data_IF_759276464352
#
_entry.id   IF_759276464352
#
_cell.length_a   1.000
_cell.length_b   1.000
_cell.length_c   1.000
_cell.angle_alpha   90.00
_cell.angle_beta   90.00
_cell.angle_gamma   90.00
#
_symmetry.space_group_name_H-M   'P 1'
#
loop_
_entity.id
_entity.type
_entity.pdbx_description
1 polymer ?
#
# COMPACT_ATOMS: atom_id res chain seq x y z
N UNK A 1 -32.21 -79.34 -11.95
CA UNK A 1 -31.75 -78.86 -13.39
C UNK A 1 -30.62 -77.78 -13.08
N UNK A 2 -29.99 -77.81 -12.34
CA UNK A 2 -28.97 -76.20 -12.26
C UNK A 2 -27.61 -76.44 -12.72
N UNK A 3 -27.25 -77.73 -12.74
CA UNK A 3 -25.78 -77.85 -12.97
C UNK A 3 -25.35 -78.08 -14.19
N UNK A 4 -26.40 -78.28 -15.53
CA UNK A 4 -26.06 -78.28 -16.50
C UNK A 4 -26.08 -76.52 -17.47
N UNK A 5 -26.81 -75.98 -17.53
CA UNK A 5 -26.87 -74.59 -17.09
C UNK A 5 -25.98 -73.69 -16.50
N UNK A 6 -24.88 -74.41 -15.17
CA UNK A 6 -23.62 -73.79 -14.50
C UNK A 6 -22.28 -73.80 -15.69
N UNK A 7 -22.73 -75.22 -16.33
CA UNK A 7 -21.56 -75.25 -17.28
C UNK A 7 -21.91 -74.50 -18.88
N UNK A 8 -23.19 -74.32 -19.04
CA UNK A 8 -23.22 -73.61 -20.33
C UNK A 8 -22.83 -72.28 -19.87
N UNK A 9 -23.11 -72.05 -19.02
CA UNK A 9 -22.76 -71.11 -18.40
C UNK A 9 -20.83 -70.11 -18.09
N UNK A 10 -20.66 -71.31 -17.55
CA UNK A 10 -19.56 -71.26 -17.41
C UNK A 10 -18.87 -71.00 -18.93
N UNK A 11 -19.26 -71.55 -19.77
CA UNK A 11 -18.53 -71.98 -21.79
C UNK A 11 -18.51 -70.74 -22.09
N UNK A 12 -20.37 -69.97 -22.02
CA UNK A 12 -20.42 -68.93 -22.58
C UNK A 12 -19.58 -67.38 -21.78
N UNK A 13 -19.49 -67.39 -20.84
CA UNK A 13 -18.83 -66.36 -19.85
C UNK A 13 -17.33 -66.11 -20.16
N UNK A 14 -16.83 -67.74 -20.79
CA UNK A 14 -15.27 -68.01 -21.35
C UNK A 14 -15.15 -66.59 -22.09
N UNK A 15 -15.25 -66.45 -23.21
CA UNK A 15 -15.10 -66.20 -24.41
C UNK A 15 -15.17 -64.51 -24.32
N UNK A 16 -15.81 -64.09 -23.36
CA UNK A 16 -16.15 -62.31 -23.72
C UNK A 16 -16.20 -61.78 -22.01
N UNK A 17 -14.74 -61.72 -21.96
CA UNK A 17 -14.00 -60.97 -20.56
C UNK A 17 -13.85 -59.81 -20.97
N UNK A 18 -14.50 -58.68 -20.97
CA UNK A 18 -14.02 -57.33 -21.29
C UNK A 18 -13.72 -56.36 -19.82
N UNK A 19 -12.42 -56.75 -19.24
CA UNK A 19 -12.17 -56.59 -17.88
C UNK A 19 -11.44 -55.44 -18.24
N UNK A 20 -10.80 -55.04 -19.12
CA UNK A 20 -9.58 -53.88 -19.07
C UNK A 20 -10.77 -52.62 -18.86
N UNK A 21 -11.89 -52.40 -20.42
CA UNK A 21 -12.79 -51.45 -19.93
C UNK A 21 -13.09 -50.44 -18.71
N UNK A 22 -13.53 -52.02 -17.71
CA UNK A 22 -14.09 -51.79 -16.92
C UNK A 22 -13.20 -51.31 -15.75
N UNK A 23 -12.18 -51.90 -15.54
CA UNK A 23 -10.57 -50.89 -14.97
C UNK A 23 -10.27 -49.80 -15.68
N UNK A 24 -10.60 -49.77 -16.77
CA UNK A 24 -10.00 -47.65 -17.55
C UNK A 24 -11.63 -47.07 -16.42
N UNK A 25 -12.76 -47.30 -16.58
CA UNK A 25 -13.91 -47.06 -16.15
C UNK A 25 -13.85 -46.39 -14.32
N UNK A 26 -13.15 -47.69 -13.85
CA UNK A 26 -12.73 -47.76 -12.29
C UNK A 26 -11.95 -46.52 -12.17
N UNK A 27 -10.52 -46.34 -12.59
CA UNK A 27 -9.96 -45.64 -12.70
C UNK A 27 -10.19 -44.26 -12.92
N UNK A 28 -10.91 -44.03 -13.64
CA UNK A 28 -11.35 -42.49 -13.94
C UNK A 28 -12.68 -42.33 -12.86
N UNK A 29 -13.63 -42.65 -12.42
CA UNK A 29 -14.35 -42.96 -11.36
C UNK A 29 -13.56 -42.40 -10.19
N UNK A 30 -12.63 -42.94 -9.76
CA UNK A 30 -11.59 -42.84 -8.40
C UNK A 30 -11.08 -41.44 -9.00
N UNK A 31 -10.59 -41.53 -10.21
CA UNK A 31 -10.44 -39.86 -10.64
C UNK A 31 -11.27 -38.27 -10.33
N UNK A 32 -12.60 -38.82 -10.46
CA UNK A 32 -13.50 -38.36 -10.23
C UNK A 32 -13.75 -37.82 -8.94
N UNK A 33 -13.50 -39.10 -8.30
CA UNK A 33 -13.89 -38.58 -6.44
C UNK A 33 -13.23 -38.14 -5.83
N UNK A 34 -11.86 -38.34 -6.16
CA UNK A 34 -10.60 -37.42 -5.79
C UNK A 34 -10.93 -36.01 -5.89
N UNK A 35 -10.82 -35.75 -7.50
CA UNK A 35 -11.22 -34.43 -7.61
C UNK A 35 -12.57 -33.93 -6.69
N UNK A 36 -13.12 -34.15 -6.77
CA UNK A 36 -14.94 -33.73 -6.15
C UNK A 36 -14.29 -33.55 -4.65
N UNK A 37 -14.06 -34.44 -4.11
CA UNK A 37 -13.92 -34.60 -2.73
C UNK A 37 -12.27 -33.29 -2.44
N UNK A 38 -11.70 -33.19 -3.22
CA UNK A 38 -10.37 -31.54 -3.54
C UNK A 38 -11.08 -30.33 -3.10
N UNK A 39 -12.26 -30.61 -4.23
CA UNK A 39 -12.84 -29.43 -4.47
C UNK A 39 -13.60 -28.88 -3.41
N UNK A 40 -14.49 -29.81 -2.70
CA UNK A 40 -15.45 -29.66 -1.33
C UNK A 40 -14.40 -29.61 -0.17
N UNK A 41 -13.15 -29.92 0.17
CA UNK A 41 -12.47 -29.98 1.20
C UNK A 41 -12.02 -28.36 1.24
N UNK A 42 -11.80 -27.97 -0.06
CA UNK A 42 -11.62 -26.58 -0.37
C UNK A 42 -12.29 -25.58 -0.17
N UNK A 43 -13.58 -26.04 -0.66
CA UNK A 43 -15.04 -25.38 -0.28
C UNK A 43 -14.89 -24.64 1.57
N UNK A 44 -14.95 -26.61 1.86
CA UNK A 44 -15.34 -26.48 3.28
C UNK A 44 -13.88 -25.74 4.37
N UNK A 45 -12.58 -25.52 3.80
CA UNK A 45 -11.91 -25.15 4.14
C UNK A 45 -11.69 -23.22 4.08
N UNK A 46 -12.58 -22.88 2.62
CA UNK A 46 -12.33 -21.24 2.81
C UNK A 46 -13.48 -20.71 3.69
N UNK A 47 -14.52 -21.92 3.75
CA UNK A 47 -16.28 -21.56 4.80
C UNK A 47 -15.38 -21.61 6.18
N UNK A 48 -14.30 -22.32 6.44
CA UNK A 48 -14.24 -22.25 7.99
C UNK A 48 -12.90 -21.13 7.86
N UNK A 49 -12.11 -20.21 7.18
CA UNK A 49 -11.69 -19.52 7.43
C UNK A 49 -12.41 -18.08 8.53
N UNK A 50 -11.26 -17.25 9.41
CA UNK A 50 -12.29 -16.54 9.65
C UNK A 50 -11.73 -15.20 9.39
N UNK A 51 -13.04 -14.15 9.70
CA UNK A 51 -12.97 -12.17 9.04
C UNK A 51 -13.29 -12.44 10.38
N UNK A 52 -12.40 -11.56 10.48
CA UNK A 52 -12.43 -10.17 12.05
C UNK A 52 -12.45 -9.08 11.50
N UNK A 53 -13.81 -8.65 11.69
CA UNK A 53 -13.85 -7.15 11.21
C UNK A 53 -14.63 -6.70 12.51
N UNK A 54 -14.44 -5.16 13.57
CA UNK A 54 -15.71 -4.91 14.29
C UNK A 54 -17.11 -5.28 14.41
N UNK A 55 -17.58 -5.74 13.38
CA UNK A 55 -19.16 -6.08 13.46
C UNK A 55 -19.91 -7.25 13.05
N UNK A 56 -18.55 -8.00 12.03
CA UNK A 56 -18.92 -9.55 11.66
C UNK A 56 -17.31 -10.18 12.18
N UNK A 57 -17.56 -10.98 12.60
CA UNK A 57 -16.48 -12.01 13.44
C UNK A 57 -16.97 -13.04 13.40
N UNK A 58 -15.74 -14.17 13.15
CA UNK A 58 -15.66 -16.14 13.22
C UNK A 58 -15.93 -16.44 11.54
N UNK A 59 -16.26 -17.78 11.52
CA UNK A 59 -16.23 -17.95 10.08
C UNK A 59 -17.06 -17.60 9.05
N UNK A 60 -16.75 -17.78 7.80
CA UNK A 60 -17.10 -17.13 6.76
C UNK A 60 -18.79 -17.48 6.74
N UNK A 61 -19.23 -18.72 7.07
CA UNK A 61 -20.32 -19.55 6.45
C UNK A 61 -21.34 -18.61 7.74
N UNK A 62 -21.12 -18.64 8.70
CA UNK A 62 -21.71 -17.89 9.83
C UNK A 62 -21.71 -16.63 9.33
N UNK A 63 -20.35 -15.89 9.12
CA UNK A 63 -21.12 -14.70 8.71
C UNK A 63 -21.76 -14.63 7.38
N UNK A 64 -21.72 -15.08 6.20
CA UNK A 64 -22.51 -15.35 5.65
C UNK A 64 -24.46 -15.44 5.67
N UNK A 65 -24.50 -15.76 7.14
CA UNK A 65 -25.77 -16.27 7.02
C UNK A 65 -26.06 -14.53 7.67
N UNK A 66 -25.18 -13.86 9.04
CA UNK A 66 -25.23 -12.91 9.19
C UNK A 66 -25.77 -11.31 8.27
N UNK A 67 -24.58 -11.59 7.34
CA UNK A 67 -25.02 -10.77 5.92
C UNK A 67 -26.14 -10.86 4.98
N UNK A 68 -27.09 -12.15 5.10
CA UNK A 68 -28.63 -12.28 4.50
C UNK A 68 -29.38 -11.29 5.42
N UNK A 69 -29.10 -11.21 6.85
CA UNK A 69 -29.95 -10.68 7.33
C UNK A 69 -29.70 -9.30 7.79
N UNK A 70 -28.61 -9.01 7.49
CA UNK A 70 -28.45 -7.48 7.53
C UNK A 70 -28.41 -6.24 5.69
N UNK A 71 -28.67 -7.32 4.75
CA UNK A 71 -28.60 -7.06 3.32
C UNK A 71 -29.71 -6.00 3.14
N UNK A 72 -30.68 -6.45 3.91
CA UNK A 72 -32.33 -5.15 3.89
C UNK A 72 -31.48 -3.76 4.44
N UNK A 73 -30.72 -3.67 5.18
CA UNK A 73 -30.17 -2.32 5.93
C UNK A 73 -29.26 -1.60 5.11
N UNK A 74 -28.50 -2.37 4.77
CA UNK A 74 -27.24 -1.77 3.81
C UNK A 74 -27.52 -2.11 2.13
N UNK A 75 -28.42 -1.77 2.01
CA UNK A 75 -28.91 -1.42 0.40
C UNK A 75 -28.91 -0.23 0.03
N UNK A 76 -28.61 0.76 0.54
CA UNK A 76 -28.59 2.11 0.30
C UNK A 76 -27.20 2.19 -0.19
N UNK A 77 -26.49 1.45 0.60
CA UNK A 77 -24.85 1.07 0.06
C UNK A 77 -24.17 1.09 -1.17
N UNK A 78 -23.95 1.36 -2.21
CA UNK A 78 -24.06 1.15 -3.62
C UNK A 78 -22.90 1.25 -3.94
N UNK A 79 -21.36 2.22 -3.22
CA UNK A 79 -19.93 2.26 -3.55
C UNK A 79 -19.52 1.14 -3.05
N UNK A 80 -18.36 0.76 -3.68
CA UNK A 80 -17.12 -0.03 -3.66
C UNK A 80 -16.16 -0.05 -2.36
N UNK A 81 -16.04 0.73 -2.24
CA UNK A 81 -15.09 1.14 -0.87
C UNK A 81 -15.68 0.29 0.41
N UNK A 82 -14.72 -0.05 0.67
CA UNK A 82 -14.97 -0.80 1.73
C UNK A 82 -13.76 -0.96 3.12
N UNK A 83 -13.34 0.31 3.00
CA UNK A 83 -11.83 0.22 3.74
C UNK A 83 -12.40 1.19 5.06
N UNK A 84 -12.24 0.77 6.26
CA UNK A 84 -12.78 1.03 7.81
C UNK A 84 -11.87 1.60 8.79
N UNK A 85 -10.48 1.84 8.52
CA UNK A 85 -9.63 1.93 9.06
C UNK A 85 -8.94 3.61 8.47
N UNK A 86 -9.71 3.85 7.50
CA UNK A 86 -9.35 5.20 7.33
C UNK A 86 -9.94 6.62 8.26
N UNK A 87 -9.01 6.63 9.10
CA UNK A 87 -9.14 7.83 9.93
C UNK A 87 -9.58 9.38 9.54
N UNK A 88 -8.53 9.62 8.06
CA UNK A 88 -9.10 10.48 7.85
C UNK A 88 -10.02 10.63 6.93
N UNK A 89 -10.94 9.63 6.74
CA UNK A 89 -12.50 9.84 6.14
C UNK A 89 -13.14 10.35 7.20
N UNK A 90 -13.53 9.72 8.42
CA UNK A 90 -14.27 10.54 9.35
C UNK A 90 -14.44 11.63 9.72
N UNK A 91 -12.88 12.42 9.67
CA UNK A 91 -12.63 14.36 9.15
C UNK A 91 -13.42 14.82 8.04
N UNK A 92 -12.98 14.27 7.38
CA UNK A 92 -13.71 14.58 5.84
C UNK A 92 -15.31 14.49 5.72
N UNK A 93 -15.80 13.79 6.39
CA UNK A 93 -17.14 13.59 6.04
C UNK A 93 -17.83 14.45 6.90
N UNK A 94 -17.72 14.32 8.10
CA UNK A 94 -18.16 15.41 8.85
C UNK A 94 -17.80 17.20 8.85
N UNK A 95 -16.73 17.56 8.42
CA UNK A 95 -16.52 18.48 7.79
C UNK A 95 -17.35 18.69 6.44
N UNK A 96 -17.57 17.63 5.40
CA UNK A 96 -18.91 17.77 4.70
C UNK A 96 -20.24 17.99 5.07
N UNK A 97 -20.46 17.55 5.57
CA UNK A 97 -22.01 17.51 6.57
C UNK A 97 -22.24 19.01 7.03
N UNK A 98 -20.88 19.71 7.64
CA UNK A 98 -20.85 20.97 8.38
C UNK A 98 -21.41 21.52 7.24
N UNK A 99 -20.55 22.05 6.48
CA UNK A 99 -20.23 22.66 5.06
C UNK A 99 -21.47 22.50 4.05
N UNK A 100 -21.74 21.35 3.79
CA UNK A 100 -23.36 21.17 3.20
C UNK A 100 -24.22 21.61 4.07
N UNK A 101 -24.64 21.91 5.08
CA UNK A 101 -25.41 22.52 5.84
C UNK A 101 -25.42 24.13 6.09
N UNK A 102 -24.23 24.42 5.64
CA UNK A 102 -23.77 26.06 5.64
C UNK A 102 -23.67 26.29 3.84
N UNK A 103 -23.81 25.99 2.63
CA UNK A 103 -23.85 25.85 1.64
C UNK A 103 -24.55 25.36 0.77
N UNK A 104 -25.35 24.94 0.75
CA UNK A 104 -26.75 23.81 0.76
C UNK A 104 -27.22 24.49 -1.22
N UNK A 105 -26.51 25.79 -1.65
CA UNK A 105 -26.53 25.97 -3.36
C UNK A 105 -25.26 26.64 -3.75
N UNK A 106 -24.27 25.50 -3.15
CA UNK A 106 -23.01 26.10 -4.12
C UNK A 106 -22.91 25.27 -5.71
N UNK A 107 -22.62 26.66 -6.44
CA UNK A 107 -22.42 26.38 -7.79
C UNK A 107 -20.81 25.59 -7.99
N UNK A 108 -20.75 24.65 -8.48
CA UNK A 108 -18.99 24.29 -8.22
C UNK A 108 -17.83 24.45 -9.34
N UNK A 109 -18.81 25.06 -10.41
CA UNK A 109 -18.03 25.53 -11.73
C UNK A 109 -17.88 27.11 -11.26
N UNK A 110 -17.85 27.95 -10.74
CA UNK A 110 -18.18 29.57 -10.14
C UNK A 110 -16.63 29.63 -9.32
N UNK A 111 -16.09 28.55 -8.09
CA UNK A 111 -15.20 28.79 -7.04
C UNK A 111 -14.52 29.56 -7.55
N UNK A 112 -13.82 30.73 -7.52
CA UNK A 112 -12.60 31.10 -7.42
C UNK A 112 -11.48 30.43 -7.13
N UNK A 113 -10.13 30.56 -7.87
CA UNK A 113 -9.06 29.73 -7.14
C UNK A 113 -8.49 30.98 -6.27
N UNK A 114 -8.64 30.44 -4.48
CA UNK A 114 -7.93 31.03 -3.52
C UNK A 114 -6.14 31.63 -3.62
N UNK A 115 -5.87 30.39 -4.02
CA UNK A 115 -4.21 30.45 -4.70
C UNK A 115 -4.12 32.04 -5.77
N UNK A 116 -5.03 32.62 -5.82
CA UNK A 116 -5.04 34.18 -6.74
C UNK A 116 -5.32 35.07 -6.02
N UNK A 117 -5.28 34.79 -5.34
CA UNK A 117 -6.46 36.31 -4.42
C UNK A 117 -5.25 36.39 -2.96
N UNK A 118 -4.34 37.69 -2.82
CA UNK A 118 -3.65 38.25 -1.54
C UNK A 118 -4.40 38.10 -0.31
N UNK A 119 -3.95 37.29 0.93
CA UNK A 119 -4.32 37.55 1.86
C UNK A 119 -4.48 38.95 2.37
N UNK A 120 -5.30 39.43 3.56
CA UNK A 120 -5.38 40.51 3.87
C UNK A 120 -3.72 41.01 4.59
N UNK A 121 -2.85 40.25 5.08
CA UNK A 121 -1.64 40.12 5.68
C UNK A 121 -0.91 40.66 4.36
N UNK A 122 -1.08 40.07 3.55
CA UNK A 122 0.01 40.46 2.36
C UNK A 122 -0.39 41.49 1.60
N UNK A 123 -1.23 41.97 1.63
CA UNK A 123 -1.74 43.50 1.51
C UNK A 123 -1.62 44.60 2.43
N UNK A 124 -2.01 44.52 3.76
CA UNK A 124 -1.13 45.10 4.66
C UNK A 124 0.68 45.56 4.34
N UNK A 125 1.22 44.11 4.12
CA UNK A 125 2.58 44.46 4.12
C UNK A 125 3.06 45.05 2.85
N UNK A 126 2.46 44.81 1.47
CA UNK A 126 2.70 45.32 0.96
C UNK A 126 2.27 46.78 0.66
N UNK A 127 1.56 47.29 0.69
CA UNK A 127 0.76 48.64 1.54
C UNK A 127 2.46 49.71 2.20
N UNK A 128 2.38 48.94 3.27
CA UNK A 128 3.14 49.66 4.33
C UNK A 128 4.87 49.54 3.31
N UNK A 129 5.65 48.87 2.97
CA UNK A 129 6.20 48.73 1.96
C UNK A 129 6.51 49.45 0.92
N UNK A 130 5.01 49.82 -0.12
CA UNK A 130 5.24 50.84 -0.97
C UNK A 130 4.88 52.33 -0.24
N UNK A 131 4.20 52.42 0.96
CA UNK A 131 4.08 53.76 1.78
C UNK A 131 5.75 54.31 2.21
N UNK A 132 6.34 53.67 2.23
CA UNK A 132 7.97 53.61 3.43
C UNK A 132 8.85 53.85 1.47
N UNK A 133 8.45 53.15 0.89
CA UNK A 133 9.59 52.75 -0.44
C UNK A 133 9.18 53.79 -1.89
N UNK A 134 8.03 54.16 -1.79
CA UNK A 134 7.29 54.16 -2.89
C UNK A 134 7.22 53.16 -4.06
N UNK A 135 6.82 53.79 -5.36
CA UNK A 135 6.70 53.16 -6.24
C UNK A 135 8.51 52.86 -6.98
N UNK A 136 8.87 51.52 -6.73
CA UNK A 136 10.12 51.08 -6.95
C UNK A 136 10.16 50.89 -8.59
N UNK A 137 11.37 51.46 -9.41
CA UNK A 137 11.74 51.03 -10.43
C UNK A 137 13.21 50.29 -10.68
N UNK A 138 12.81 48.94 -10.37
CA UNK A 138 14.01 48.13 -10.73
C UNK A 138 13.97 47.27 -11.72
N UNK A 139 14.66 46.63 -12.32
CA UNK A 139 14.45 45.71 -13.39
C UNK A 139 14.46 44.43 -12.84
N UNK A 140 14.37 43.06 -13.14
CA UNK A 140 14.00 41.94 -12.86
C UNK A 140 15.81 41.05 -12.61
N UNK A 141 16.44 41.86 -13.29
CA UNK A 141 17.87 41.48 -13.85
C UNK A 141 18.92 42.40 -11.80
N UNK A 142 18.62 43.54 -11.85
CA UNK A 142 18.90 44.35 -10.43
C UNK A 142 18.66 43.49 -9.47
N UNK A 143 17.10 42.93 -8.86
CA UNK A 143 17.09 42.34 -7.98
C UNK A 143 17.73 40.75 -7.92
N UNK A 144 17.75 39.79 -9.27
CA UNK A 144 18.37 39.05 -9.20
C UNK A 144 19.90 39.45 -8.35
N UNK A 145 20.58 40.06 -9.04
CA UNK A 145 21.86 40.85 -8.46
C UNK A 145 21.83 41.48 -7.01
N UNK A 146 20.82 42.01 -6.41
CA UNK A 146 21.08 42.16 -5.10
C UNK A 146 20.81 41.04 -4.29
N UNK A 147 19.93 40.13 -4.90
CA UNK A 147 19.82 38.72 -4.01
C UNK A 147 20.95 37.88 -4.00
N UNK A 148 21.84 38.19 -5.24
CA UNK A 148 23.20 37.68 -5.09
C UNK A 148 24.00 37.66 -3.86
N UNK A 149 23.90 39.24 -3.87
CA UNK A 149 24.69 39.83 -3.16
C UNK A 149 24.61 39.98 -1.34
N UNK A 150 22.93 39.76 -0.93
CA UNK A 150 22.71 39.57 -0.21
C UNK A 150 23.01 38.18 0.52
N UNK A 151 22.55 37.36 -0.34
CA UNK A 151 23.02 35.80 -0.31
C UNK A 151 24.33 35.55 0.67
N UNK A 152 25.06 36.16 -0.21
CA UNK A 152 26.79 36.34 0.54
C UNK A 152 26.95 36.86 1.80
N UNK A 153 26.04 37.75 2.26
CA UNK A 153 26.15 38.50 3.32
C UNK A 153 26.09 37.76 4.32
N UNK A 154 26.92 37.66 5.55
CA UNK A 154 26.67 36.70 6.61
C UNK A 154 25.19 37.25 7.51
N UNK A 155 25.20 36.21 8.52
CA UNK A 155 23.26 36.15 9.12
C UNK A 155 23.43 37.46 10.12
N UNK A 156 22.21 37.87 10.61
CA UNK A 156 21.77 39.38 11.18
C UNK A 156 22.48 39.62 12.38
N UNK A 157 23.18 38.48 13.14
CA UNK A 157 23.48 38.18 14.47
C UNK A 157 25.06 38.39 14.61
N UNK A 158 25.62 38.24 13.25
CA UNK A 158 26.69 38.39 12.95
C UNK A 158 27.64 39.97 12.40
N UNK A 159 26.31 40.83 11.75
CA UNK A 159 26.34 41.83 11.28
C UNK A 159 26.69 42.67 12.43
N UNK A 160 25.48 42.57 13.58
CA UNK A 160 25.26 43.54 14.76
C UNK A 160 26.21 43.08 15.63
N UNK A 161 27.30 41.89 15.92
CA UNK A 161 28.41 41.83 16.70
C UNK A 161 29.40 43.20 16.15
N UNK A 162 29.63 43.37 14.54
CA UNK A 162 30.09 44.41 14.20
C UNK A 162 30.17 45.74 13.94
N UNK A 163 28.81 45.98 13.82
CA UNK A 163 27.90 46.89 14.41
C UNK A 163 28.28 48.13 16.08
N UNK A 164 28.52 46.83 17.01
CA UNK A 164 28.88 47.43 17.88
C UNK A 164 30.56 47.55 18.13
N UNK A 165 31.39 47.41 17.24
CA UNK A 165 32.76 47.58 16.98
C UNK A 165 32.82 49.06 16.37
N UNK A 166 33.77 50.06 17.17
CA UNK A 166 34.36 50.98 15.92
C UNK A 166 35.42 50.79 14.96
N UNK A 167 35.37 51.05 13.91
CA UNK A 167 36.67 51.14 13.32
C UNK A 167 37.10 51.89 12.56
N UNK A 168 38.43 52.65 12.65
CA UNK A 168 38.69 54.24 11.77
C UNK A 168 39.87 53.82 11.21
N UNK A 169 39.38 54.46 9.80
CA UNK A 169 40.83 53.86 8.67
C UNK A 169 41.05 54.94 8.39
N UNK A 170 42.77 55.07 7.68
CA UNK A 170 43.26 56.27 7.30
C UNK A 170 43.16 56.25 6.02
N UNK A 171 43.04 57.72 5.51
CA UNK A 171 42.88 58.10 3.79
C UNK A 171 43.58 56.96 3.18
N UNK A 172 43.27 55.80 2.84
CA UNK A 172 43.80 54.72 1.78
C UNK A 172 42.61 53.95 1.57
N UNK A 173 42.62 53.05 0.25
CA UNK A 173 41.17 52.73 -0.33
C UNK A 173 41.15 51.22 0.38
N UNK A 174 40.38 50.49 0.26
CA UNK A 174 39.77 49.47 1.15
C UNK A 174 40.33 48.12 0.55
N UNK A 175 41.00 48.43 -0.64
CA UNK A 175 41.65 47.38 -1.38
C UNK A 175 42.76 47.21 -0.77
N UNK A 176 43.88 48.29 -0.36
CA UNK A 176 45.04 48.63 -0.38
C UNK A 176 45.08 47.93 1.41
N UNK A 177 43.99 48.61 2.30
CA UNK A 177 43.79 48.44 3.48
C UNK A 177 44.13 46.42 4.39
N UNK A 178 42.79 46.11 3.16
CA UNK A 178 42.63 44.70 3.06
C UNK A 178 43.84 43.81 3.30
N UNK A 179 44.72 44.49 1.68
CA UNK A 179 45.84 43.50 1.61
C UNK A 179 47.10 43.64 2.67
N UNK A 180 47.41 45.06 3.32
CA UNK A 180 48.14 45.22 4.05
C UNK A 180 47.68 44.67 5.49
N UNK A 181 46.25 44.63 5.90
CA UNK A 181 45.77 43.72 6.53
C UNK A 181 45.76 42.38 7.17
N UNK A 182 45.75 41.38 5.62
CA UNK A 182 45.77 40.31 5.41
C UNK A 182 47.43 39.59 5.66
N UNK A 183 47.95 40.44 4.98
CA UNK A 183 49.73 40.01 4.71
C UNK A 183 49.95 40.41 6.73
N UNK A 184 49.68 41.77 7.50
CA UNK A 184 50.17 41.84 8.91
C UNK A 184 49.19 40.12 9.57
N UNK A 185 47.88 39.71 9.37
CA UNK A 185 47.49 38.85 9.85
C UNK A 185 48.41 37.36 9.29
N UNK A 186 48.73 37.05 8.69
CA UNK A 186 49.09 36.26 8.01
C UNK A 186 50.60 36.03 8.71
N UNK A 187 51.60 36.55 8.96
CA UNK A 187 52.85 37.08 9.59
C UNK A 187 52.45 37.04 11.05
N UNK A 188 51.29 36.99 11.76
CA UNK A 188 50.76 36.70 12.96
C UNK A 188 50.53 35.07 13.23
N UNK A 189 49.74 34.66 12.32
CA UNK A 189 49.17 33.08 12.09
C UNK A 189 50.75 32.27 12.20
N UNK A 190 51.63 33.12 11.19
CA UNK A 190 53.35 31.74 11.45
C UNK A 190 53.50 32.13 12.82
N UNK A 191 53.01 32.52 13.90
CA UNK A 191 53.55 32.54 15.59
C UNK A 191 54.23 33.72 15.77
N UNK A 192 54.04 34.90 14.85
CA UNK A 192 55.77 36.33 14.78
C UNK A 192 54.14 37.32 15.95
N UNK A 193 55.10 38.07 16.52
CA UNK A 193 54.87 39.49 17.16
C UNK A 193 54.52 40.71 16.73
N UNK A 194 53.57 41.14 16.62
CA UNK A 194 53.75 42.57 16.59
C UNK A 194 53.63 43.76 17.05
N UNK A 195 53.91 43.29 18.62
CA UNK A 195 53.53 44.13 19.91
C UNK A 195 54.48 43.68 21.06
N UNK A 196 55.16 44.35 22.16
CA UNK A 196 55.73 44.02 22.89
C UNK A 196 56.95 44.65 22.52
N UNK A 197 57.93 44.16 23.71
CA UNK A 197 59.30 44.80 24.07
C UNK A 197 60.30 43.76 22.85
N UNK A 198 60.28 42.74 22.62
CA UNK A 198 60.37 41.85 22.18
C UNK A 198 60.18 41.91 20.42
N UNK A 199 58.90 42.62 20.14
CA UNK A 199 59.44 43.07 18.76
C UNK A 199 59.60 44.44 18.39
N UNK A 200 60.09 45.32 19.37
CA UNK A 200 60.47 46.86 19.60
C UNK A 200 61.55 46.41 18.83
N UNK A 201 62.49 45.24 20.01
CA UNK A 201 63.87 45.42 19.01
C UNK A 201 64.18 44.88 18.20
N UNK A 202 63.47 44.04 17.38
CA UNK A 202 63.54 43.21 16.56
C UNK A 202 63.39 43.38 15.05
N UNK A 203 62.50 44.90 15.71
CA UNK A 203 61.67 45.59 14.33
C UNK A 203 62.77 46.04 13.05
N UNK A 204 64.50 46.22 13.09
CA UNK A 204 65.31 46.36 12.16
C UNK A 204 65.45 44.80 11.15
N UNK A 205 64.73 43.77 12.01
CA UNK A 205 65.33 42.25 10.95
C UNK A 205 63.72 42.02 10.20
N UNK A 206 62.70 43.09 10.65
CA UNK A 206 61.43 42.02 9.58
C UNK A 206 61.56 42.50 8.44
N UNK A 207 61.41 41.25 7.70
CA UNK A 207 61.44 41.34 6.10
C UNK A 207 60.40 42.54 5.39
N UNK A 208 61.06 42.97 4.19
CA UNK A 208 60.74 44.25 3.84
C UNK A 208 58.92 44.44 3.78
N UNK A 209 58.73 43.24 3.13
CA UNK A 209 57.10 43.26 2.80
C UNK A 209 56.01 43.81 4.50
N UNK A 210 56.88 43.18 5.51
CA UNK A 210 56.20 43.31 6.66
C UNK A 210 56.52 45.10 7.11
N UNK A 211 57.84 45.32 7.03
CA UNK A 211 57.91 47.13 7.38
C UNK A 211 57.15 47.78 6.84
N UNK A 212 57.24 47.54 5.42
CA UNK A 212 56.09 48.56 4.27
C UNK A 212 54.92 48.65 5.20
N UNK A 213 53.87 47.68 5.97
CA UNK A 213 52.98 47.66 6.16
C UNK A 213 52.30 47.99 7.65
N UNK A 214 53.74 48.20 8.79
CA UNK A 214 53.66 48.13 10.33
C UNK A 214 52.94 49.49 10.48
N UNK A 215 52.67 50.73 9.52
CA UNK A 215 52.26 51.44 9.69
C UNK A 215 50.69 51.58 9.80
N UNK A 216 50.06 50.54 9.72
CA UNK A 216 48.57 50.01 9.69
C UNK A 216 48.26 49.79 11.25
N UNK A 217 48.86 49.49 11.68
CA UNK A 217 49.07 49.39 13.67
C UNK A 217 48.63 50.40 14.03
N UNK A 218 49.21 51.62 13.51
CA UNK A 218 48.61 52.50 14.64
C UNK A 218 47.66 53.14 13.87
N UNK A 219 47.67 53.05 12.66
CA UNK A 219 46.62 54.40 11.30
C UNK A 219 45.05 53.42 11.31
N UNK A 220 44.90 52.29 11.99
CA UNK A 220 44.06 51.12 12.14
C UNK A 220 43.29 51.71 13.10
N UNK A 221 42.42 52.19 13.74
CA UNK A 221 41.70 51.90 15.03
C UNK A 221 40.78 50.99 15.28
N UNK A 222 40.68 49.97 16.35
CA UNK A 222 39.22 48.72 16.54
C UNK A 222 39.13 49.37 18.21
N UNK A 223 38.05 50.10 18.26
CA UNK A 223 37.50 50.65 19.44
C UNK A 223 38.81 51.52 20.28
N UNK A 224 39.11 52.32 19.19
CA UNK A 224 40.38 53.65 19.54
C UNK A 224 41.68 52.97 19.76
N UNK A 225 41.40 51.83 19.74
CA UNK A 225 42.80 51.08 20.04
C UNK A 225 43.71 50.47 19.13
N UNK A 226 44.97 50.45 18.96
CA UNK A 226 45.93 50.01 18.12
C UNK A 226 45.68 48.44 17.10
N UNK A 227 45.60 48.18 15.79
CA UNK A 227 45.07 47.19 15.81
C UNK A 227 46.69 46.39 15.27
N UNK A 228 46.44 45.70 16.35
CA UNK A 228 47.97 44.35 16.72
C UNK A 228 47.69 43.45 17.12
N UNK A 229 46.35 42.93 16.78
CA UNK A 229 46.13 41.38 17.36
C UNK A 229 45.32 40.91 16.03
N UNK A 230 45.18 39.57 16.90
CA UNK A 230 45.02 38.55 15.56
C UNK A 230 43.65 38.58 15.20
N UNK A 231 42.62 39.26 16.50
CA UNK A 231 41.66 39.02 16.16
C UNK A 231 40.62 40.34 15.66
N UNK A 232 41.45 41.26 16.37
CA UNK A 232 41.29 43.25 15.09
C UNK A 232 41.50 42.80 13.80
N UNK A 233 42.72 42.13 13.49
CA UNK A 233 42.79 41.95 11.96
C UNK A 233 41.47 41.23 11.28
N UNK A 234 41.06 40.10 11.60
CA UNK A 234 40.36 39.71 11.21
C UNK A 234 38.92 40.42 11.19
N UNK A 235 38.41 41.32 12.36
CA UNK A 235 37.40 42.02 12.60
C UNK A 235 37.51 43.46 11.42
N UNK A 236 39.02 43.87 11.38
CA UNK A 236 39.22 44.99 10.27
C UNK A 236 38.51 44.25 8.50
N UNK A 237 39.28 43.11 8.78
CA UNK A 237 39.16 42.73 7.37
C UNK A 237 37.64 42.18 7.18
N UNK A 238 37.02 41.64 7.68
CA UNK A 238 35.85 41.36 7.57
C UNK A 238 34.78 42.72 7.64
N UNK A 239 35.09 43.90 8.31
CA UNK A 239 34.64 45.16 8.35
C UNK A 239 34.50 45.91 6.38
N UNK A 240 35.85 45.84 6.30
CA UNK A 240 36.41 46.49 4.87
C UNK A 240 35.69 45.11 3.77
N UNK A 241 35.30 43.70 3.92
CA UNK A 241 34.61 43.40 3.04
C UNK A 241 33.12 43.53 2.75
N UNK A 242 32.76 43.45 4.26
CA UNK A 242 31.01 43.85 4.29
C UNK A 242 30.97 45.48 3.88
N UNK A 243 31.95 47.04 3.83
CA UNK A 243 32.01 47.69 3.09
C UNK A 243 32.18 47.89 1.92
N UNK A 244 32.81 47.03 1.59
CA UNK A 244 32.58 46.55 0.04
C UNK A 244 31.66 45.95 -0.80
N UNK A 245 31.49 45.18 -0.11
CA UNK A 245 29.64 44.22 -0.54
C UNK A 245 28.41 45.46 -0.27
N UNK A 246 28.19 46.21 1.08
CA UNK A 246 27.59 46.87 0.43
C UNK A 246 27.80 48.40 -0.36
N UNK A 247 28.47 48.85 -0.61
CA UNK A 247 28.94 49.64 -1.31
C UNK A 247 28.29 48.99 -3.08
N UNK A 248 28.85 47.86 -3.01
CA UNK A 248 28.08 46.99 -4.40
C UNK A 248 26.79 47.19 -4.49
N UNK A 249 26.04 46.56 -3.23
CA UNK A 249 24.22 47.03 -2.81
C UNK A 249 23.84 48.33 -3.40
N UNK A 250 24.56 49.34 -2.69
CA UNK A 250 23.83 50.89 -2.89
C UNK A 250 24.38 50.98 -4.71
N UNK A 251 25.34 50.62 -5.36
CA UNK A 251 25.04 51.10 -6.61
C UNK A 251 23.97 50.79 -7.34
N UNK A 252 23.16 49.64 -7.02
CA UNK A 252 21.95 49.19 -7.25
C UNK A 252 21.28 49.76 -7.11
N UNK A 253 20.62 49.76 -5.92
CA UNK A 253 19.72 50.65 -5.46
C UNK A 253 20.16 51.49 -4.06
N UNK A 254 20.28 52.95 -4.41
CA UNK A 254 20.26 53.88 -3.47
C UNK A 254 19.71 53.78 -2.09
N UNK A 255 20.20 53.12 -0.92
CA UNK A 255 19.29 53.16 -0.18
C UNK A 255 19.70 53.99 1.26
N UNK A 256 21.07 54.56 0.72
CA UNK A 256 21.52 55.22 2.12
C UNK A 256 20.91 56.32 2.98
N UNK A 257 20.04 55.76 3.58
CA UNK A 257 19.96 56.25 5.47
C UNK A 257 20.33 55.58 6.60
N UNK A 258 21.15 54.69 6.40
CA UNK A 258 21.39 54.04 7.88
C UNK A 258 22.87 53.94 7.73
N UNK A 259 23.40 53.80 8.95
CA UNK A 259 25.09 53.43 8.94
C UNK A 259 25.18 52.20 9.53
N UNK A 260 24.21 51.68 10.70
CA UNK A 260 24.56 50.26 10.76
C UNK A 260 24.48 48.90 9.45
N UNK A 261 25.11 48.05 9.57
CA UNK A 261 24.65 47.00 8.90
C UNK A 261 23.36 45.65 8.75
N UNK A 262 22.85 45.86 9.64
CA UNK A 262 22.14 45.13 10.17
C UNK A 262 21.24 45.65 9.35
N UNK A 263 20.94 47.45 10.08
CA UNK A 263 19.55 48.18 9.64
C UNK A 263 19.63 48.21 7.94
N UNK A 264 21.31 48.24 7.16
CA UNK A 264 21.55 48.20 5.67
C UNK A 264 21.03 46.58 5.02
N UNK A 265 20.88 45.54 5.34
CA UNK A 265 20.33 44.38 5.21
C UNK A 265 18.85 43.95 5.40
N UNK A 266 18.63 44.51 6.05
CA UNK A 266 16.98 45.03 6.39
C UNK A 266 16.48 45.76 5.45
N UNK A 267 16.79 46.59 5.17
CA UNK A 267 16.43 47.53 3.83
C UNK A 267 16.41 46.96 2.89
N UNK A 268 17.91 46.55 2.34
CA UNK A 268 17.23 45.65 1.00
C UNK A 268 16.90 44.53 0.96
N UNK A 269 16.46 43.51 2.37
CA UNK A 269 15.90 42.67 2.38
C UNK A 269 14.01 42.98 1.81
N UNK A 270 13.84 44.08 2.21
CA UNK A 270 12.48 44.93 1.98
C UNK A 270 12.41 45.33 0.93
N UNK A 271 13.58 46.06 0.16
CA UNK A 271 13.26 46.43 -1.36
C UNK A 271 12.69 45.15 -2.50
N UNK A 272 14.03 44.53 -2.18
CA UNK A 272 13.25 42.94 -2.69
C UNK A 272 12.01 42.50 -2.65
N UNK A 273 11.76 42.33 -1.33
CA UNK A 273 9.87 41.47 -0.80
C UNK A 273 8.79 42.62 -1.44
N UNK A 274 9.38 43.86 -1.62
CA UNK A 274 8.64 45.12 -2.27
C UNK A 274 8.21 44.66 -3.79
N UNK A 275 9.66 44.43 -4.40
CA UNK A 275 9.65 43.76 -5.91
C UNK A 275 8.90 42.77 -6.30
N UNK A 276 9.33 41.38 -5.23
CA UNK A 276 8.41 40.10 -5.24
C UNK A 276 6.68 40.65 -5.06
N UNK A 277 6.62 41.20 -4.67
CA UNK A 277 5.17 41.47 -4.04
C UNK A 277 4.65 42.50 -5.19
N UNK A 278 4.72 43.38 -5.47
CA UNK A 278 4.73 44.17 -7.49
C UNK A 278 3.95 43.12 -8.26
N UNK A 279 4.89 42.14 -8.49
CA UNK A 279 5.13 41.03 -9.54
C UNK A 279 3.67 40.57 -9.94
N UNK A 280 2.98 40.46 -8.01
CA UNK A 280 1.28 39.90 -8.11
C UNK A 280 0.22 40.73 -8.35
N UNK A 281 -0.02 40.42 -10.07
CA UNK A 281 -1.08 41.49 -10.37
C UNK A 281 -2.24 41.50 -9.56
N UNK A 282 -2.79 40.58 -8.92
CA UNK A 282 -3.98 40.42 -7.91
C UNK A 282 -3.79 41.22 -6.72
N UNK A 283 -2.67 40.84 -5.99
CA UNK A 283 -1.96 42.36 -4.99
C UNK A 283 -1.96 43.53 -5.02
N UNK A 284 -1.37 44.06 -6.64
CA UNK A 284 -1.62 45.47 -7.24
C UNK A 284 -2.90 45.79 -7.12
N UNK A 285 -3.49 44.82 -8.00
CA UNK A 285 -5.40 45.30 -8.18
C UNK A 285 -5.99 45.50 -6.76
N UNK A 286 -5.95 44.72 -5.44
CA UNK A 286 -6.12 44.94 -4.39
C UNK A 286 -5.88 46.23 -4.13
N UNK A 287 -4.66 46.20 -3.88
CA UNK A 287 -3.93 47.47 -2.89
C UNK A 287 -4.60 49.13 -3.84
N UNK A 288 -4.67 49.47 -4.99
CA UNK A 288 -5.38 49.91 -5.83
C UNK A 288 -6.82 50.37 -5.44
N UNK A 289 -7.52 49.02 -5.47
CA UNK A 289 -9.41 49.50 -5.41
C UNK A 289 -9.62 49.66 -3.50
N UNK A 290 -8.37 50.16 -2.64
CA UNK A 290 -8.37 49.41 -1.09
C UNK A 290 -8.50 50.91 -0.35
N UNK A 291 -9.45 51.13 0.36
CA UNK A 291 -9.22 52.18 1.44
C UNK A 291 -8.88 51.62 2.48
N UNK A 292 -7.65 52.09 3.09
CA UNK A 292 -7.31 51.70 4.13
C UNK A 292 -8.02 52.09 5.82
N UNK A 293 -8.03 53.30 5.28
CA UNK A 293 -8.73 54.05 5.98
C UNK A 293 -10.07 53.83 6.82
N UNK A 294 -10.86 53.03 6.13
CA UNK A 294 -12.28 52.11 7.02
C UNK A 294 -11.85 51.02 7.43
N UNK A 295 -12.42 50.86 9.05
CA UNK A 295 -12.14 49.64 9.47
C UNK A 295 -12.79 48.43 9.24
N UNK A 296 -13.82 48.55 7.94
CA UNK A 296 -15.24 47.74 7.97
C UNK A 296 -14.51 46.91 6.76
N UNK A 297 -13.92 47.90 5.96
CA UNK A 297 -13.07 47.50 4.86
C UNK A 297 -12.21 46.09 5.60
N UNK A 298 -11.13 46.16 6.30
CA UNK A 298 -10.46 44.71 6.37
C UNK A 298 -11.32 43.84 7.00
N UNK A 299 -12.32 44.38 7.54
CA UNK A 299 -13.18 43.13 7.99
C UNK A 299 -14.17 42.40 7.28
N UNK A 300 -14.74 43.24 6.06
CA UNK A 300 -15.31 42.76 4.76
C UNK A 300 -14.28 41.51 3.76
N UNK A 301 -12.79 42.16 3.69
CA UNK A 301 -12.52 41.68 2.90
C UNK A 301 -11.70 40.55 3.33
N UNK A 302 -11.43 40.24 4.98
CA UNK A 302 -11.26 39.24 5.53
C UNK A 302 -12.14 38.33 5.80
N UNK A 303 -13.90 38.95 5.95
CA UNK A 303 -14.58 38.09 5.62
C UNK A 303 -14.87 37.32 4.28
N UNK A 304 -14.92 37.98 3.48
CA UNK A 304 -14.32 37.21 2.08
C UNK A 304 -13.85 36.52 1.72
N UNK A 305 -12.53 36.79 2.22
CA UNK A 305 -11.23 35.52 2.19
C UNK A 305 -11.71 34.18 2.85
N UNK A 306 -12.08 34.31 3.78
CA UNK A 306 -12.17 33.23 4.28
C UNK A 306 -13.94 32.37 3.96
N UNK A 307 -14.32 33.25 3.21
CA UNK A 307 -15.91 32.64 2.52
C UNK A 307 -15.22 31.86 1.43
N UNK A 308 -14.57 32.10 0.88
CA UNK A 308 -14.17 32.08 -0.75
C UNK A 308 -12.96 30.56 -0.04
N UNK A 309 -12.16 30.51 0.99
CA UNK A 309 -11.26 29.48 1.45
C UNK A 309 -12.21 28.61 1.80
N UNK A 310 -13.41 28.89 2.67
CA UNK A 310 -14.13 27.38 3.09
C UNK A 310 -14.71 27.13 1.86
N UNK A 311 -15.27 27.96 1.11
CA UNK A 311 -16.13 27.20 -0.36
C UNK A 311 -14.84 26.15 -0.82
N UNK A 312 -13.79 26.56 -1.13
CA UNK A 312 -12.80 26.15 -2.08
C UNK A 312 -12.36 24.46 -1.03
N UNK A 313 -12.31 24.36 0.45
CA UNK A 313 -11.93 23.69 1.10
C UNK A 313 -13.35 22.38 1.06
N UNK A 314 -14.51 23.32 1.35
CA UNK A 314 -15.46 22.23 0.90
C UNK A 314 -15.32 21.63 -0.25
N UNK A 315 -14.96 22.22 -1.70
CA UNK A 315 -15.11 21.81 -3.13
C UNK A 315 -14.05 20.30 -3.05
N UNK A 316 -12.66 20.87 -2.31
CA UNK A 316 -11.47 19.45 -2.01
C UNK A 316 -12.18 18.82 -1.37
N UNK A 317 -13.03 18.74 -0.29
CA UNK A 317 -13.37 17.78 0.43
C UNK A 317 -14.05 16.93 -0.40
N UNK A 318 -15.17 17.26 -0.86
CA UNK A 318 -16.25 16.53 -1.86
C UNK A 318 -15.57 15.95 -2.62
N UNK A 319 -14.55 16.00 -3.36
CA UNK A 319 -13.83 15.88 -4.30
C UNK A 319 -13.17 14.65 -3.72
N UNK A 320 -12.34 14.36 -3.08
CA UNK A 320 -11.35 13.68 -2.39
C UNK A 320 -12.40 12.40 -1.84
N UNK A 321 -13.55 12.88 -1.65
CA UNK A 321 -14.65 11.92 -0.92
C UNK A 321 -15.72 11.13 -2.26
N UNK A 322 -15.51 11.95 -3.01
CA UNK A 322 -16.57 11.41 -4.51
C UNK A 322 -15.13 10.14 -4.80
N UNK A 323 -14.38 10.51 -5.04
CA UNK A 323 -13.07 9.26 -5.54
C UNK A 323 -13.22 7.93 -4.51
N UNK A 324 -14.01 8.08 -3.30
CA UNK A 324 -14.25 6.71 -2.56
C UNK A 324 -15.30 6.15 -2.84
N UNK A 325 -16.04 7.27 -2.06
CA UNK A 325 -17.67 6.66 -2.28
C UNK A 325 -18.52 7.83 -2.94
N UNK A 326 -18.50 8.08 -4.10
CA UNK A 326 -19.44 8.87 -5.32
C UNK A 326 -20.98 8.70 -4.82
N UNK A 327 -21.11 7.79 -4.74
CA UNK A 327 -23.05 7.24 -4.65
C UNK A 327 -23.69 7.95 -3.11
N UNK A 328 -22.74 7.66 -2.45
CA UNK A 328 -23.27 8.38 -1.22
C UNK A 328 -23.41 9.57 -0.91
N UNK A 329 -22.07 10.30 -1.19
CA UNK A 329 -21.72 11.79 -1.42
C UNK A 329 -22.52 12.45 -2.70
N UNK A 330 -23.23 11.91 -2.96
CA UNK A 330 -24.23 12.01 -4.53
C UNK A 330 -25.75 12.32 -3.53
N UNK A 331 -26.11 11.10 -2.71
CA UNK A 331 -27.46 11.14 -1.80
C UNK A 331 -27.25 12.33 -0.85
N UNK A 332 -25.81 12.65 -0.13
CA UNK A 332 -25.96 13.20 0.96
C UNK A 332 -26.02 14.85 0.41
N UNK A 333 -25.60 15.30 -0.69
CA UNK A 333 -25.92 16.46 -1.35
C UNK A 333 -27.59 16.63 -1.73
N UNK A 334 -28.17 15.66 -2.77
CA UNK A 334 -29.59 15.44 -2.53
C UNK A 334 -30.17 15.44 -0.95
N UNK A 335 -29.48 15.45 -0.22
CA UNK A 335 -30.61 15.74 1.22
C UNK A 335 -30.90 14.52 2.06
N UNK A 336 -30.16 13.35 1.90
CA UNK A 336 -30.44 12.27 2.58
C UNK A 336 -28.92 12.87 4.23
N UNK A 337 -30.04 12.40 4.75
CA UNK A 337 -29.38 12.03 6.67
C UNK A 337 -28.54 11.07 6.69
N UNK A 338 -27.15 10.73 6.52
CA UNK A 338 -26.35 9.56 6.84
C UNK A 338 -25.09 9.78 7.95
N UNK A 339 -25.13 9.59 9.25
CA UNK A 339 -24.33 9.52 9.92
C UNK A 339 -22.55 8.66 9.47
N UNK A 340 -21.31 9.53 10.40
CA UNK A 340 -20.18 8.45 10.34
C UNK A 340 -20.14 7.11 10.38
N UNK A 341 -21.41 6.60 11.64
CA UNK A 341 -21.72 5.81 12.08
C UNK A 341 -22.17 4.82 11.38
N UNK A 342 -23.23 4.98 10.88
CA UNK A 342 -24.41 4.48 9.31
C UNK A 342 -23.05 4.18 8.07
N UNK A 343 -22.14 4.50 7.59
CA UNK A 343 -21.51 5.11 6.63
C UNK A 343 -20.35 3.75 7.17
N UNK A 344 -19.93 3.83 8.04
CA UNK A 344 -18.72 3.20 8.41
C UNK A 344 -19.28 1.12 9.01
N UNK A 345 -20.62 1.25 9.55
CA UNK A 345 -21.00 0.16 9.46
C UNK A 345 -21.50 -0.30 7.97
N UNK A 346 -21.58 0.23 7.07
CA UNK A 346 -21.40 -0.03 5.72
C UNK A 346 -20.33 -0.62 4.86
N UNK A 347 -18.81 0.01 5.32
CA UNK A 347 -17.85 -0.04 5.40
C UNK A 347 -18.05 -1.80 5.45
N UNK A 348 -18.05 -2.03 6.96
CA UNK A 348 -17.75 -3.85 7.89
C UNK A 348 -18.00 -4.69 7.07
N UNK A 349 -19.70 -4.03 6.79
CA UNK A 349 -20.87 -4.60 5.53
C UNK A 349 -19.90 -5.11 4.49
N UNK A 350 -19.36 -4.24 3.92
CA UNK A 350 -19.31 -4.31 2.35
C UNK A 350 -17.88 -5.12 2.53
N UNK A 351 -17.11 -4.96 3.20
CA UNK A 351 -15.61 -5.57 3.63
C UNK A 351 -15.91 -7.02 3.33
N UNK A 352 -16.79 -7.43 4.72
CA UNK A 352 -17.36 -8.82 5.04
C UNK A 352 -17.99 -9.54 3.54
N UNK A 353 -18.94 -8.49 2.85
CA UNK A 353 -19.43 -9.17 1.74
C UNK A 353 -18.30 -9.13 0.52
N UNK A 354 -17.42 -8.63 0.60
CA UNK A 354 -16.28 -8.66 0.04
C UNK A 354 -15.72 -9.87 -0.15
N UNK A 355 -15.21 -10.03 1.24
CA UNK A 355 -14.52 -11.55 1.47
C UNK A 355 -15.72 -13.12 1.34
N UNK A 356 -16.75 -12.86 1.90
CA UNK A 356 -18.00 -14.02 1.61
C UNK A 356 -18.09 -14.17 0.11
N UNK A 357 -17.78 -13.22 -1.39
CA UNK A 357 -18.18 -13.17 -2.27
C UNK A 357 -16.93 -14.37 -3.23
N UNK A 358 -15.88 -14.67 -2.42
CA UNK A 358 -14.83 -15.32 -2.95
C UNK A 358 -15.45 -16.96 -2.56
N UNK A 359 -16.01 -17.00 -1.81
CA UNK A 359 -16.62 -18.66 -1.84
C UNK A 359 -17.02 -19.05 -2.85
N UNK A 360 -16.76 -20.34 -3.09
CA UNK A 360 -17.18 -20.84 -4.85
C UNK A 360 -18.51 -21.22 -4.68
N UNK A 361 -19.68 -20.48 -5.88
CA UNK A 361 -21.16 -20.68 -5.77
C UNK A 361 -21.82 -22.06 -5.81
N UNK A 362 -20.27 -23.43 -6.35
CA UNK A 362 -20.89 -24.54 -6.25
C UNK A 362 -21.51 -25.10 -5.17
N UNK A 363 -22.32 -25.71 -5.05
CA UNK A 363 -23.37 -26.36 -3.62
C UNK A 363 -22.49 -27.63 -3.23
N UNK A 364 -22.25 -26.98 -2.15
CA UNK A 364 -21.54 -28.19 -1.07
C UNK A 364 -22.63 -29.34 -1.15
N UNK A 365 -23.63 -29.00 -1.40
CA UNK A 365 -24.65 -30.30 -1.01
C UNK A 365 -24.12 -31.40 -2.85
N UNK A 366 -24.58 -31.10 -4.24
CA UNK A 366 -23.77 -31.46 -4.98
C UNK A 366 -22.77 -32.54 -5.41
N UNK A 367 -22.03 -31.85 -4.41
CA UNK A 367 -20.61 -32.43 -4.63
C UNK A 367 -20.62 -33.52 -3.51
N UNK A 368 -21.24 -33.65 -2.58
CA UNK A 368 -21.72 -34.77 -1.53
C UNK A 368 -22.35 -36.12 -2.45
N UNK A 369 -23.23 -35.48 -3.24
CA UNK A 369 -24.17 -36.31 -3.53
C UNK A 369 -23.44 -37.09 -5.05
N UNK A 370 -22.65 -36.12 -5.81
CA UNK A 370 -21.76 -37.10 -6.85
C UNK A 370 -20.50 -37.82 -6.50
N UNK A 371 -20.11 -37.59 -4.91
CA UNK A 371 -18.92 -38.16 -4.36
C UNK A 371 -19.66 -39.15 -3.90
N UNK A 372 -20.87 -39.79 -3.11
CA UNK A 372 -21.19 -40.95 -3.14
C UNK A 372 -22.03 -41.67 -3.93
N UNK A 373 -22.19 -40.79 -4.84
CA UNK A 373 -22.92 -41.41 -6.28
C UNK A 373 -21.55 -42.61 -7.06
N UNK A 374 -20.57 -41.76 -7.30
CA UNK A 374 -19.56 -42.38 -7.84
C UNK A 374 -18.55 -43.41 -6.76
N UNK A 375 -18.59 -43.10 -5.40
CA UNK A 375 -18.67 -44.22 -4.66
C UNK A 375 -18.98 -45.63 -4.88
N UNK A 376 -20.58 -45.59 -5.02
CA UNK A 376 -21.24 -46.63 -4.94
C UNK A 376 -21.12 -47.06 -6.11
N UNK A 377 -20.85 -46.49 -7.87
CA UNK A 377 -20.24 -47.35 -9.07
C UNK A 377 -19.30 -47.69 -9.02
N UNK A 378 -18.24 -47.39 -8.14
CA UNK A 378 -16.52 -47.53 -7.91
C UNK A 378 -16.79 -48.97 -6.87
N UNK A 379 -17.30 -49.03 -6.50
CA UNK A 379 -17.66 -50.31 -5.87
C UNK A 379 -18.44 -51.71 -6.73
N UNK A 380 -19.34 -51.33 -7.11
CA UNK A 380 -20.33 -52.13 -8.32
C UNK A 380 -19.43 -52.93 -8.81
N UNK A 381 -18.29 -51.59 -10.07
CA UNK A 381 -17.57 -51.85 -10.97
C UNK A 381 -16.02 -53.03 -10.14
N UNK A 382 -15.68 -52.56 -8.79
CA UNK A 382 -14.53 -53.44 -7.84
C UNK A 382 -15.28 -54.72 -8.00
N UNK A 383 -16.89 -55.13 -7.49
CA UNK A 383 -17.12 -56.11 -7.54
C UNK A 383 -17.23 -56.87 -8.81
N UNK A 384 -17.24 -56.33 -10.01
CA UNK A 384 -17.42 -56.87 -11.30
C UNK A 384 -16.33 -57.59 -11.61
N UNK A 385 -15.29 -56.71 -11.33
CA UNK A 385 -13.94 -56.91 -11.93
C UNK A 385 -13.59 -57.84 -11.37
N UNK A 386 -13.80 -57.72 -10.10
CA UNK A 386 -13.42 -59.66 -8.77
C UNK A 386 -14.24 -60.60 -9.49
N UNK A 387 -15.35 -60.15 -9.65
CA UNK A 387 -16.31 -61.59 -10.17
C UNK A 387 -15.67 -61.86 -11.80
N UNK A 388 -15.18 -61.24 -12.72
CA UNK A 388 -14.76 -61.63 -13.69
C UNK A 388 -13.48 -61.87 -13.81
N UNK A 389 -12.63 -61.33 -13.17
CA UNK A 389 -11.23 -61.92 -12.44
C UNK A 389 -10.97 -63.69 -11.99
N UNK A 390 -12.06 -63.44 -10.92
CA UNK A 390 -12.09 -65.18 -10.63
C UNK A 390 -12.50 -66.09 -11.62
N UNK A 391 -13.54 -65.46 -12.21
CA UNK A 391 -14.06 -66.24 -13.74
C UNK A 391 -13.41 -66.55 -14.82
N UNK A 392 -12.32 -65.75 -14.85
CA UNK A 392 -11.27 -65.49 -15.60
C UNK A 392 -10.11 -66.84 -15.18
N UNK A 393 -9.95 -67.04 -13.79
CA UNK A 393 -9.17 -67.78 -13.13
C UNK A 393 -9.43 -69.41 -13.14
N UNK A 394 -10.93 -68.95 -12.95
CA UNK A 394 -10.97 -70.62 -12.72
C UNK A 394 -11.24 -71.01 -14.47
N UNK A 395 -11.81 -70.09 -15.28
CA UNK A 395 -11.73 -70.94 -16.75
C UNK A 395 -10.77 -71.54 -17.58
N UNK A 396 -9.53 -70.57 -16.86
CA UNK A 396 -7.78 -70.95 -17.29
C UNK A 396 -7.39 -72.05 -17.06
N UNK A 397 -7.76 -72.49 -15.79
CA UNK A 397 -8.02 -74.01 -14.69
C UNK A 397 -8.41 -74.84 -14.85
N UNK A 398 -9.81 -74.63 -15.56
CA UNK A 398 -10.49 -75.87 -16.19
C UNK A 398 -10.24 -76.04 -17.86
N UNK A 399 -9.30 -75.07 -18.17
CA UNK A 399 -8.25 -75.89 -19.39
C UNK A 399 -7.70 -77.02 -19.78
N UNK A 400 -6.98 -78.01 -17.90
CA UNK A 400 -6.70 -78.83 -17.77
C UNK A 400 -7.47 -79.76 -18.53
N UNK A 401 -7.42 -81.15 -19.31
CA UNK A 401 -8.34 -81.84 -19.72
C UNK A 401 -8.36 -83.02 -18.73
N UNK A 402 -7.63 -83.17 -17.81
CA UNK A 402 -7.90 -84.59 -16.43
C UNK A 402 -9.03 -83.58 -15.63
N UNK A 403 -8.52 -81.92 -15.15
CA UNK A 403 -9.68 -81.84 -14.27
C UNK A 403 -10.89 -81.24 -14.39
N UNK A 404 -11.41 -81.35 -16.48
CA UNK A 404 -12.82 -81.36 -16.66
C UNK A 404 -13.02 -82.78 -16.94
N UNK A 405 -12.05 -83.61 -16.75
CA UNK A 405 -12.85 -84.96 -17.08
C UNK A 405 -13.55 -85.20 -14.89
N UNK A 406 -12.68 -84.95 -14.55
CA UNK A 406 -13.10 -85.01 -12.84
C UNK A 406 -14.46 -84.60 -12.72
N UNK A 407 -14.75 -83.00 -13.02
CA UNK A 407 -15.43 -82.84 -12.80
C UNK A 407 -16.63 -82.95 -14.11
N UNK A 408 -16.88 -83.43 -14.92
CA UNK A 408 -17.76 -84.52 -15.63
C UNK A 408 -18.37 -85.95 -15.17
N UNK A 409 -17.29 -86.48 -14.34
CA UNK A 409 -17.33 -87.56 -13.34
C UNK A 409 -18.60 -87.18 -12.60
N UNK A 410 -17.34 -86.20 -11.45
CA UNK A 410 -18.07 -85.57 -10.32
C UNK A 410 -20.09 -85.39 -10.59
N UNK A 411 -20.20 -84.58 -11.83
CA UNK A 411 -21.48 -84.36 -12.17
C UNK A 411 -22.26 -85.43 -12.55
N UNK A 412 -21.59 -86.08 -13.27
CA UNK A 412 -22.35 -87.61 -13.61
C UNK A 412 -23.07 -88.51 -12.41
N UNK A 413 -21.77 -88.99 -11.77
CA UNK A 413 -21.92 -89.24 -10.34
C UNK A 413 -23.00 -88.57 -9.72
N UNK A 414 -23.46 -86.91 -9.25
CA UNK A 414 -23.69 -86.69 -8.83
C UNK A 414 -25.83 -86.61 -9.42
N UNK A 415 -25.54 -86.81 -10.85
CA UNK A 415 -27.57 -86.73 -11.20
C UNK A 415 -27.84 -88.57 -10.84
N UNK A 416 -26.74 -89.32 -10.69
CA UNK A 416 -27.26 -90.57 -10.72
C UNK A 416 -27.81 -90.76 -9.26
N UNK A 417 -27.29 -89.82 -8.50
CA UNK A 417 -28.22 -90.07 -6.81
C UNK A 417 -29.70 -89.83 -6.74
N UNK A 418 -30.17 -91.15 -6.45
CA UNK A 418 -31.73 -90.76 -6.46
C UNK A 418 -32.08 -90.26 -4.99
N UNK A 419 -33.67 -89.70 -5.16
CA UNK A 419 -34.31 -89.23 -3.83
C UNK A 419 -34.35 -90.15 -2.30
N UNK A 420 -34.39 -91.49 -2.91
CA UNK A 420 -34.52 -92.70 -2.08
C UNK A 420 -33.16 -93.36 -1.57
N UNK A 421 -32.94 -93.55 -0.47
CA UNK A 421 -31.25 -94.12 -0.31
C UNK A 421 -31.52 -95.57 -0.58
N UNK A 422 -30.68 -96.15 -1.37
CA UNK A 422 -30.66 -97.54 -1.96
C UNK A 422 -28.57 -97.26 -1.97
N UNK A 423 -28.18 -98.68 -1.88
CA UNK A 423 -27.20 -99.15 -2.08
C UNK A 423 -26.59 -98.66 -3.12
N UNK A 424 -27.11 -98.46 -3.86
CA UNK A 424 -26.77 -98.19 -5.41
C UNK A 424 -26.50 -96.29 -4.96
N UNK A 425 -27.68 -95.33 -4.69
CA UNK A 425 -26.94 -94.25 -4.44
C UNK A 425 -25.81 -94.05 -3.61
N UNK A 426 -25.88 -94.85 -2.56
CA UNK A 426 -24.67 -94.58 -1.53
C UNK A 426 -23.37 -94.96 -2.24
N UNK A 427 -23.10 -95.37 -2.88
CA UNK A 427 -22.05 -96.23 -4.32
C UNK A 427 -21.76 -94.60 -5.09
N UNK A 428 -22.70 -93.89 -5.83
CA UNK A 428 -22.58 -92.63 -6.28
C UNK A 428 -22.60 -91.82 -5.53
N UNK A 429 -22.72 -91.34 -4.33
CA UNK A 429 -22.52 -90.62 -3.33
C UNK A 429 -21.17 -90.52 -2.90
N UNK A 430 -20.25 -91.72 -2.87
CA UNK A 430 -19.02 -92.22 -2.95
C UNK A 430 -18.13 -91.62 -3.62
N UNK A 431 -18.69 -91.76 -5.18
CA UNK A 431 -17.90 -91.36 -6.07
C UNK A 431 -17.98 -89.98 -6.23
N UNK A 432 -18.78 -89.26 -6.15
CA UNK A 432 -19.36 -87.63 -6.05
C UNK A 432 -18.49 -87.14 -4.91
N UNK A 433 -18.34 -87.76 -4.02
CA UNK A 433 -17.37 -87.46 -2.93
C UNK A 433 -15.63 -87.32 -2.79
N UNK A 434 -15.26 -88.03 -3.59
CA UNK A 434 -14.10 -88.47 -4.35
C UNK A 434 -13.57 -87.72 -5.58
N UNK A 435 -14.16 -87.40 -6.54
CA UNK A 435 -14.31 -86.45 -7.26
C UNK A 435 -14.02 -85.27 -6.92
N UNK A 436 -15.35 -84.55 -6.37
CA UNK A 436 -15.30 -84.07 -5.36
C UNK A 436 -13.79 -83.38 -4.60
N UNK A 437 -13.29 -84.01 -3.95
CA UNK A 437 -11.80 -83.89 -3.48
C UNK A 437 -11.11 -83.52 -4.19
N UNK A 438 -10.67 -84.19 -5.62
CA UNK A 438 -9.84 -83.93 -6.48
C UNK A 438 -9.96 -82.34 -7.25
N UNK A 439 -11.10 -81.78 -7.30
CA UNK A 439 -11.70 -80.34 -7.77
C UNK A 439 -11.92 -79.12 -6.75
N UNK A 440 -11.73 -79.36 -5.55
CA UNK A 440 -11.86 -78.46 -4.31
C UNK A 440 -11.16 -77.55 -4.31
N UNK A 441 -10.05 -77.36 -4.66
CA UNK A 441 -8.35 -76.89 -4.76
C UNK A 441 -8.41 -75.67 -5.86
N UNK A 442 -9.57 -76.30 -6.90
CA UNK A 442 -9.34 -75.32 -8.01
C UNK A 442 -10.79 -74.65 -8.52
N UNK A 443 -11.61 -74.88 -8.03
CA UNK A 443 -12.71 -73.98 -8.21
C UNK A 443 -13.10 -73.16 -6.84
N UNK A 444 -13.68 -71.98 -7.27
CA UNK A 444 -13.96 -71.05 -6.18
C UNK A 444 -15.26 -71.77 -5.21
N UNK A 445 -15.26 -71.56 -4.11
CA UNK A 445 -16.28 -71.66 -2.71
C UNK A 445 -17.93 -70.94 -3.81
N UNK A 446 -17.68 -69.48 -4.05
CA UNK A 446 -19.10 -69.33 -4.74
C UNK A 446 -19.61 -70.30 -5.83
N UNK A 447 -19.00 -70.24 -6.43
CA UNK A 447 -19.04 -71.28 -8.30
C UNK A 447 -19.47 -72.86 -7.34
N UNK A 448 -18.86 -73.16 -6.15
CA UNK A 448 -18.95 -74.72 -5.88
C UNK A 448 -18.81 -74.80 -4.49
N UNK A 449 -19.80 -73.93 -3.69
CA UNK A 449 -20.23 -73.93 -2.03
C UNK A 449 -20.10 -75.28 -1.35
N UNK A 450 -18.94 -75.74 -0.80
CA UNK A 450 -18.55 -77.10 -0.26
C UNK A 450 -19.57 -77.39 0.66
N UNK A 451 -19.95 -76.81 1.34
CA UNK A 451 -21.07 -76.57 2.53
C UNK A 451 -22.52 -77.32 1.63
N UNK A 452 -23.13 -76.73 1.21
CA UNK A 452 -24.41 -76.86 0.30
C UNK A 452 -23.90 -78.54 -0.20
N UNK A 453 -22.76 -78.72 -0.74
CA UNK A 453 -22.55 -79.96 -1.34
C UNK A 453 -22.32 -81.11 -0.87
N UNK A 454 -21.59 -80.74 0.59
CA UNK A 454 -21.36 -81.56 1.71
C UNK A 454 -22.80 -82.23 2.29
N UNK A 455 -23.77 -81.39 2.44
CA UNK A 455 -25.31 -81.59 2.49
C UNK A 455 -25.72 -82.42 1.75
N UNK A 456 -25.85 -82.14 0.42
CA UNK A 456 -26.73 -82.91 -0.62
C UNK A 456 -25.57 -84.39 -0.56
N UNK A 457 -24.36 -85.03 0.11
CA UNK A 457 -23.80 -85.97 0.02
C UNK A 457 -23.69 -86.96 1.14
N UNK A 458 -24.07 -85.99 2.30
CA UNK A 458 -24.30 -86.85 3.70
C UNK A 458 -25.94 -87.19 3.30
#
# INVERSE_FOLDING_TARGET
NDLSSSVEAIKNKSENFNYIDKTNELDQIKRNIAKDTNEYKKIVRQGTQEINNPKYQGMLVDVLEQLKIDEQQFDWYQDKYNDYNDKNLENQFNKLIEFNQIYTSLDFDTILDIKKQPTLNLVKQYCQLIKKYGDLSLEERDIQELECLINELPVLEALKELDNITITYPDKSFNILKDHAETLLGYLNDGHRLEGVRFSTRKFFLPKEIKEKLYFIEAVKVNDSDCDTIEEFKQVIKDIELKQKFDKLKRIYNADSKNEYEQKLRLYREIISLYKLKSDKYLVDAHANIDFTKQEWGQNYQNTYDKIERENQFKEIRQQLSEKIPNTIEKILSGRVTTFTDLQDAFYFKHAQNYVQQLPKENTSDLKERIEHNKIQAQELITDIGADKAWKYTASKLKNKTLKIELNHWAQAVSKIGKTESKRTQKWRKIAKQQMQKCKDVIPCWIMPLQQLADTIT
#
